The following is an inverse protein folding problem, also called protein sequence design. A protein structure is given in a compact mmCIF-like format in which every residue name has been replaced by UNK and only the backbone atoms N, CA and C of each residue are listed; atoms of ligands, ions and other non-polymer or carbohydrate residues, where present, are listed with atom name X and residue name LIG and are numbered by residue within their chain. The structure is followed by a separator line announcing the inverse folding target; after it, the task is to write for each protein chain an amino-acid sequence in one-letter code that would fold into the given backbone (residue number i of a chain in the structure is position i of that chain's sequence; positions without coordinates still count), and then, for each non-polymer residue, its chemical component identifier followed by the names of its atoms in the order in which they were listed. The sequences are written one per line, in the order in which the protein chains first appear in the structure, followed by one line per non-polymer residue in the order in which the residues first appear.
data_IF_578798377212
#
_entry.id   IF_578798377212
#
_cell.length_a   1.000
_cell.length_b   1.000
_cell.length_c   1.000
_cell.angle_alpha   90.00
_cell.angle_beta   90.00
_cell.angle_gamma   90.00
#
_symmetry.space_group_name_H-M   'P 1'
#
loop_
_entity.id
_entity.type
_entity.pdbx_description
1 polymer ?
#
# COMPACT_ATOMS: atom_id res chain seq x y z
N UNK A 1 -8.24 -8.35 0.96
CA UNK A 1 -7.14 -9.21 1.94
C UNK A 1 -8.28 -9.85 2.70
N UNK A 2 -9.12 -9.17 4.07
CA UNK A 2 -9.06 -10.00 5.07
C UNK A 2 -9.84 -11.03 4.90
N UNK A 3 -10.96 -11.08 4.11
CA UNK A 3 -11.51 -12.61 3.71
C UNK A 3 -10.84 -14.14 3.00
N UNK A 4 -9.26 -13.48 2.60
CA UNK A 4 -8.61 -14.27 1.76
C UNK A 4 -7.81 -14.79 2.92
N UNK A 5 -7.19 -13.64 3.71
CA UNK A 5 -6.47 -14.65 5.28
C UNK A 5 -7.60 -15.32 6.58
N UNK A 6 -8.99 -14.93 6.33
CA UNK A 6 -9.64 -15.81 7.07
C UNK A 6 -9.69 -17.03 6.58
N UNK A 7 -10.27 -17.16 5.70
CA UNK A 7 -9.87 -18.20 4.57
C UNK A 7 -8.89 -19.43 4.79
N UNK A 8 -7.80 -18.97 4.48
CA UNK A 8 -6.21 -19.61 4.25
C UNK A 8 -6.34 -19.77 5.45
N UNK A 9 -6.30 -19.45 6.69
CA UNK A 9 -6.37 -19.81 8.01
C UNK A 9 -6.88 -20.85 8.45
N UNK A 10 -8.37 -20.48 8.15
CA UNK A 10 -9.16 -21.49 9.06
C UNK A 10 -9.06 -22.87 7.51
N UNK A 11 -8.87 -22.99 6.71
CA UNK A 11 -8.65 -24.45 5.59
C UNK A 11 -7.24 -24.74 6.40
N UNK A 12 -6.36 -23.98 6.60
CA UNK A 12 -4.47 -24.37 7.36
C UNK A 12 -4.82 -25.35 8.71
N UNK A 13 -5.84 -24.65 9.48
CA UNK A 13 -6.31 -25.65 10.09
C UNK A 13 -7.31 -26.86 10.20
N UNK A 14 -8.19 -26.22 9.00
CA UNK A 14 -8.87 -27.23 8.99
C UNK A 14 -8.13 -29.10 8.37
N UNK A 15 -7.99 -28.49 7.43
CA UNK A 15 -7.26 -29.79 6.34
C UNK A 15 -5.92 -30.71 7.21
N UNK A 16 -5.76 -31.70 6.87
CA UNK A 16 -4.67 -32.60 7.22
C UNK A 16 -3.95 -32.72 6.02
N UNK A 17 -3.24 -33.21 5.81
CA UNK A 17 -1.81 -33.85 4.45
C UNK A 17 -0.85 -34.38 5.18
N UNK A 18 -0.32 -35.43 5.04
CA UNK A 18 1.07 -36.37 5.57
C UNK A 18 1.07 -36.47 7.23
N UNK A 19 0.04 -36.19 7.98
CA UNK A 19 -0.34 -36.95 9.36
C UNK A 19 -0.21 -35.47 10.11
N UNK A 20 -0.17 -34.19 9.80
CA UNK A 20 -0.03 -32.91 10.10
C UNK A 20 -0.99 -31.90 9.87
N UNK A 21 -1.79 -31.14 9.98
CA UNK A 21 -2.42 -29.97 9.96
C UNK A 21 -1.53 -29.19 9.01
N UNK A 22 -2.18 -28.44 7.59
CA UNK A 22 -1.38 -27.78 6.70
C UNK A 22 -1.22 -26.07 7.40
N UNK A 23 -1.35 -25.54 8.36
CA UNK A 23 -0.74 -24.67 8.98
C UNK A 23 0.84 -25.15 9.50
N UNK A 24 1.11 -26.17 10.00
CA UNK A 24 2.19 -26.90 11.01
C UNK A 24 2.93 -27.34 9.49
N UNK A 25 3.55 -26.99 8.63
CA UNK A 25 4.16 -27.12 7.79
C UNK A 25 5.16 -25.64 7.74
N UNK A 26 6.39 -25.24 7.78
CA UNK A 26 6.79 -24.17 8.20
C UNK A 26 6.79 -23.22 7.04
N UNK A 27 6.49 -23.70 5.70
CA UNK A 27 6.59 -23.01 4.05
C UNK A 27 4.72 -22.44 4.31
N UNK A 28 3.95 -22.94 4.80
CA UNK A 28 2.65 -22.51 4.98
C UNK A 28 2.59 -21.97 6.33
N UNK A 29 2.81 -22.03 7.02
CA UNK A 29 2.72 -21.16 8.39
C UNK A 29 3.43 -19.63 7.90
N UNK A 30 4.60 -19.45 7.35
CA UNK A 30 5.24 -18.40 6.90
C UNK A 30 4.48 -17.60 5.62
N UNK A 31 3.38 -18.06 4.97
CA UNK A 31 2.60 -17.89 3.57
C UNK A 31 1.15 -16.72 4.14
N UNK A 32 0.93 -18.23 5.70
CA UNK A 32 -0.40 -17.72 6.49
C UNK A 32 0.34 -16.51 7.23
N UNK A 33 1.18 -16.26 7.54
CA UNK A 33 1.71 -15.21 8.64
C UNK A 33 1.54 -14.15 7.69
N UNK A 34 2.22 -13.71 6.45
CA UNK A 34 2.30 -13.34 5.48
C UNK A 34 1.07 -12.66 5.03
N UNK A 35 0.10 -13.53 4.36
CA UNK A 35 -1.49 -12.72 4.13
C UNK A 35 -2.44 -12.20 5.20
N UNK A 36 -1.92 -12.77 6.86
CA UNK A 36 -2.58 -12.29 7.94
C UNK A 36 -2.02 -10.74 8.09
N UNK A 37 -0.73 -10.92 8.28
CA UNK A 37 0.39 -9.44 8.75
C UNK A 37 -0.24 -8.44 7.24
N UNK A 38 -0.09 -8.92 5.67
CA UNK A 38 -0.82 -7.92 4.81
C UNK A 38 -2.33 -7.65 4.94
N UNK A 39 -3.30 -8.27 5.28
CA UNK A 39 -4.43 -7.73 6.12
C UNK A 39 -4.13 -7.28 6.94
N UNK A 40 -3.59 -7.08 8.06
CA UNK A 40 -3.38 -6.40 9.33
C UNK A 40 -3.12 -4.69 8.83
N UNK A 41 -1.90 -4.63 8.47
CA UNK A 41 -1.18 -3.50 8.16
C UNK A 41 -1.85 -2.67 7.28
N UNK A 42 -2.53 -2.85 6.13
CA UNK A 42 -3.01 -2.45 5.24
C UNK A 42 -4.41 -1.99 5.67
N UNK A 43 -4.97 -2.72 6.71
CA UNK A 43 -6.64 -2.23 7.34
C UNK A 43 -6.19 -0.89 8.01
N UNK A 44 -5.12 -1.37 9.30
CA UNK A 44 -4.79 -0.51 10.14
C UNK A 44 -4.27 0.94 9.12
N UNK A 45 -3.46 0.71 8.04
CA UNK A 45 -3.31 1.94 7.06
C UNK A 45 -4.45 2.98 6.59
N UNK A 46 -5.44 1.99 6.55
CA UNK A 46 -6.94 2.53 5.84
C UNK A 46 -7.90 3.43 6.90
N UNK A 47 -7.65 3.21 7.60
CA UNK A 47 -8.29 3.16 8.94
C UNK A 47 -7.61 4.47 9.31
N UNK A 48 -6.21 4.19 9.64
CA UNK A 48 -5.08 5.98 9.60
C UNK A 48 -5.50 6.88 9.04
N UNK A 49 -5.58 7.03 7.62
CA UNK A 49 -5.95 7.70 6.44
C UNK A 49 -7.69 8.14 6.70
N UNK A 50 -8.61 7.28 7.01
CA UNK A 50 -9.99 7.68 7.19
C UNK A 50 -10.02 8.70 8.50
N UNK A 51 -9.22 8.26 9.70
CA UNK A 51 -9.32 8.92 10.81
C UNK A 51 -8.69 10.32 10.39
N UNK A 52 -7.82 10.60 9.72
CA UNK A 52 -7.06 11.88 8.92
C UNK A 52 -7.69 12.31 8.47
N UNK A 53 -8.98 12.15 7.40
CA UNK A 53 -10.43 12.71 6.31
C UNK A 53 -11.38 13.19 7.71
N UNK A 54 -11.62 12.11 8.34
CA UNK A 54 -12.52 12.64 9.46
C UNK A 54 -11.77 13.98 10.57
N UNK A 55 -10.78 14.25 10.87
CA UNK A 55 -10.21 15.50 11.61
C UNK A 55 -10.02 16.55 10.81
N UNK A 56 -9.94 16.35 9.43
CA UNK A 56 -9.95 17.97 8.21
C UNK A 56 -11.23 17.98 8.39
N UNK A 57 -12.68 17.41 8.22
CA UNK A 57 -14.02 17.78 8.91
C UNK A 57 -13.90 18.89 6.87
N UNK A 58 -13.12 18.51 6.11
CA UNK A 58 -13.42 18.96 4.48
C UNK A 58 -13.92 18.45 3.82
N UNK A 59 -14.52 18.86 2.78
CA UNK A 59 -14.92 18.11 1.64
C UNK A 59 -13.91 17.43 1.08
N UNK A 60 -12.86 16.31 -0.48
CA UNK A 60 -12.42 15.93 -1.02
C UNK A 60 -12.26 17.03 -1.44
N UNK A 61 -11.39 18.35 -1.64
CA UNK A 61 -11.00 19.64 -1.91
C UNK A 61 -9.42 19.60 -2.08
N UNK A 62 -8.91 18.18 -2.38
CA UNK A 62 -7.20 18.15 -2.77
C UNK A 62 -6.84 19.48 -3.68
N UNK A 63 -7.13 21.09 -2.50
CA UNK A 63 -6.29 22.24 -3.60
C UNK A 63 -5.16 22.23 -2.80
N UNK A 64 -4.05 21.92 -3.73
CA UNK A 64 -2.09 21.86 -3.74
C UNK A 64 -2.66 23.76 -3.97
N UNK A 65 -3.29 23.92 -4.47
CA UNK A 65 -3.77 25.96 -4.50
C UNK A 65 -4.69 25.63 -3.10
N UNK A 66 -4.53 26.53 -2.14
CA UNK A 66 -5.71 26.64 -1.56
C UNK A 66 -4.98 27.96 0.01
N UNK A 67 -5.85 28.47 -0.15
CA UNK A 67 -5.13 30.08 0.95
C UNK A 67 -5.58 29.93 2.05
N UNK A 68 -5.34 28.52 2.36
CA UNK A 68 -5.21 27.93 3.62
C UNK A 68 -3.83 28.41 4.37
N UNK A 69 -3.79 28.35 6.02
CA UNK A 69 -2.38 28.17 6.75
C UNK A 69 -1.72 27.07 6.05
N UNK A 70 -0.56 27.19 5.98
CA UNK A 70 0.45 26.40 5.37
C UNK A 70 0.37 24.85 6.01
N UNK A 71 0.47 24.91 7.13
CA UNK A 71 -0.01 23.61 7.86
C UNK A 71 -1.40 22.48 7.57
N UNK A 72 -2.49 23.48 7.39
CA UNK A 72 -3.59 22.68 7.17
C UNK A 72 -3.58 22.23 5.48
N UNK A 73 -2.48 23.30 4.80
CA UNK A 73 -2.01 23.21 2.92
C UNK A 73 -1.63 21.61 3.04
N UNK A 74 -0.41 21.41 4.18
CA UNK A 74 0.21 20.12 4.09
C UNK A 74 -0.74 18.74 4.62
N UNK A 75 -1.62 18.93 5.46
CA UNK A 75 -2.17 18.31 5.76
C UNK A 75 -2.86 17.54 4.72
N UNK A 76 -4.14 18.67 4.08
CA UNK A 76 -4.86 18.24 2.77
C UNK A 76 -3.70 17.64 1.42
N UNK A 77 -2.61 17.97 1.17
CA UNK A 77 -1.65 17.96 0.31
C UNK A 77 -1.25 16.25 1.32
N UNK A 78 -0.70 15.90 2.41
CA UNK A 78 -0.91 14.21 2.89
C UNK A 78 -2.02 13.20 2.59
N UNK A 79 -3.36 13.88 2.84
CA UNK A 79 -4.43 12.96 2.83
C UNK A 79 -4.67 12.52 1.38
N UNK A 80 -4.24 13.32 0.45
CA UNK A 80 -4.57 13.55 -1.13
C UNK A 80 -3.34 12.22 -1.33
N UNK A 81 -2.67 12.16 -1.18
CA UNK A 81 -1.21 11.36 -1.51
C UNK A 81 -1.62 10.14 -0.72
N UNK A 82 -1.96 9.95 0.22
CA UNK A 82 -1.97 8.75 1.25
C UNK A 82 -3.25 7.52 0.64
N UNK A 83 -4.29 8.52 -0.22
CA UNK A 83 -5.53 8.05 -0.90
C UNK A 83 -5.00 7.46 -2.19
N UNK A 84 -4.25 7.93 -3.17
CA UNK A 84 -3.57 7.67 -4.30
C UNK A 84 -2.47 6.01 -3.49
N UNK A 85 -1.99 6.60 -2.65
CA UNK A 85 -0.79 4.96 -2.49
C UNK A 85 -1.88 4.19 -1.88
N UNK A 86 -2.78 4.17 -0.85
CA UNK A 86 -3.58 3.52 -0.65
C UNK A 86 -4.20 2.68 -2.10
N UNK A 87 -4.78 3.07 -2.52
CA UNK A 87 -5.03 2.96 -3.81
C UNK A 87 -4.04 1.68 -4.34
N UNK A 88 -3.39 2.17 -5.09
CA UNK A 88 -1.99 1.62 -5.76
C UNK A 88 -1.87 0.39 -5.22
N UNK A 89 -1.38 1.09 -3.67
CA UNK A 89 -0.95 -0.69 -2.76
C UNK A 89 -1.62 -1.57 -2.49
N UNK A 90 -2.90 -1.60 -2.16
CA UNK A 90 -4.00 -2.09 -1.39
C UNK A 90 -4.61 -2.87 -2.54
N UNK A 91 -4.63 -2.40 -4.20
CA UNK A 91 -4.95 -3.20 -4.91
C UNK A 91 -3.79 -4.27 -5.45
N UNK A 92 -3.02 -3.83 -5.63
CA UNK A 92 -1.50 -4.81 -6.34
C UNK A 92 -1.24 -5.88 -5.17
N UNK A 93 -1.11 -5.59 -4.03
CA UNK A 93 -0.76 -6.88 -2.89
C UNK A 93 -2.03 -7.67 -2.96
N UNK A 94 -3.26 -7.13 -2.94
CA UNK A 94 -4.63 -7.49 -2.89
C UNK A 94 -4.49 -8.66 -3.95
N UNK A 95 -3.89 -8.36 -5.13
CA UNK A 95 -3.80 -9.59 -5.69
C UNK A 95 -2.68 -11.27 -5.25
N UNK A 96 -1.58 -10.22 -5.28
CA UNK A 96 -0.44 -11.29 -4.37
C UNK A 96 -1.26 -11.98 -3.10
N UNK A 97 -2.14 -11.31 -2.69
CA UNK A 97 -2.73 -11.98 -0.93
C UNK A 97 -3.66 -13.01 -1.57
N UNK A 98 -4.57 -12.74 -2.52
CA UNK A 98 -5.23 -13.87 -2.74
C UNK A 98 -4.69 -14.89 -3.82
N UNK A 99 -3.37 -14.60 -4.27
CA UNK A 99 -2.85 -15.81 -5.09
C UNK A 99 -2.19 -16.59 -3.88
N UNK A 100 -1.87 -16.65 -2.72
CA UNK A 100 -1.04 -17.03 -2.18
C UNK A 100 -2.33 -17.95 -1.09
N UNK A 101 -3.25 -17.48 -0.88
CA UNK A 101 -4.28 -17.46 -0.03
C UNK A 101 -5.32 -18.92 -1.12
N UNK A 102 -5.34 -18.70 -2.61
CA UNK A 102 -5.48 -19.79 -3.12
C UNK A 102 -4.64 -20.86 -3.15
N UNK A 103 -3.37 -20.85 -3.10
CA UNK A 103 -2.71 -21.91 -2.51
C UNK A 103 -2.55 -22.87 -1.95
N UNK A 104 -2.60 -22.06 -0.72
CA UNK A 104 -2.98 -22.88 0.42
C UNK A 104 -4.31 -23.90 0.78
N UNK A 105 -5.60 -23.28 -0.08
CA UNK A 105 -6.36 -24.17 -0.42
C UNK A 105 -6.22 -25.43 -1.36
N UNK A 106 -4.90 -25.44 -2.07
CA UNK A 106 -4.75 -26.03 -3.39
C UNK A 106 -5.71 -26.16 -4.79
N UNK A 107 -5.90 -27.43 -4.55
CA UNK A 107 -7.13 -27.90 -5.84
C UNK A 107 -8.41 -26.86 -5.77
N UNK A 108 -9.16 -27.02 -4.22
CA UNK A 108 -10.00 -26.59 -3.68
C UNK A 108 -10.31 -24.72 -3.67
N UNK A 109 -8.71 -24.26 -3.75
CA UNK A 109 -9.07 -22.85 -3.69
C UNK A 109 -9.06 -22.25 -5.35
N UNK A 110 -9.04 -23.02 -6.43
CA UNK A 110 -9.38 -22.83 -7.86
C UNK A 110 -11.08 -22.91 -7.97
N UNK A 111 -11.20 -24.46 -7.04
CA UNK A 111 -13.25 -24.36 -7.42
C UNK A 111 -13.74 -23.18 -7.02
N UNK A 112 -14.51 -22.62 -7.72
CA UNK A 112 -15.38 -21.25 -7.38
C UNK A 112 -17.26 -21.74 -7.02
N UNK A 113 -17.14 -22.95 -6.70
CA UNK A 113 -18.20 -23.96 -5.66
C UNK A 113 -17.83 -24.00 -4.31
N UNK A 114 -16.49 -24.35 -4.00
CA UNK A 114 -15.88 -24.47 -2.96
C UNK A 114 -15.25 -22.88 -1.98
N UNK A 115 -15.12 -22.47 -2.93
CA UNK A 115 -14.18 -21.21 -2.53
C UNK A 115 -14.54 -19.89 -2.84
N UNK A 116 -14.54 -18.93 -2.64
CA UNK A 116 -14.90 -17.68 -2.70
C UNK A 116 -13.94 -16.90 -3.24
N UNK A 117 -12.40 -17.27 -3.09
CA UNK A 117 -11.45 -16.78 -3.71
C UNK A 117 -10.98 -16.70 -4.72
N UNK A 118 -11.60 -17.48 -6.20
CA UNK A 118 -11.72 -17.40 -7.34
C UNK A 118 -12.36 -16.55 -7.63
N UNK A 119 -13.54 -15.84 -7.44
CA UNK A 119 -14.04 -14.74 -7.40
C UNK A 119 -13.60 -13.43 -7.21
N UNK A 120 -13.24 -13.50 -5.67
CA UNK A 120 -12.63 -12.43 -5.60
C UNK A 120 -11.70 -11.88 -5.86
N UNK A 121 -10.36 -12.97 -6.49
CA UNK A 121 -9.66 -12.79 -7.48
C UNK A 121 -9.95 -12.11 -8.72
N UNK A 122 -11.26 -12.22 -9.08
CA UNK A 122 -11.49 -11.75 -10.70
C UNK A 122 -11.37 -10.49 -9.89
N UNK A 123 -12.26 -10.11 -9.14
CA UNK A 123 -12.51 -9.07 -8.42
C UNK A 123 -12.17 -8.20 -8.15
N UNK A 124 -10.30 -8.43 -8.00
CA UNK A 124 -8.77 -7.63 -7.81
C UNK A 124 -8.81 -7.02 -8.75
N UNK A 125 -8.73 -7.32 -9.89
CA UNK A 125 -8.17 -7.28 -11.23
C UNK A 125 -9.23 -5.75 -11.74
N UNK A 126 -10.36 -5.54 -11.10
CA UNK A 126 -10.87 -4.51 -11.80
C UNK A 126 -10.58 -3.20 -10.47
N UNK A 127 -10.28 -3.65 -9.41
CA UNK A 127 -10.24 -2.51 -8.33
C UNK A 127 -8.84 -2.18 -8.76
N UNK A 128 -7.71 -2.85 -9.77
CA UNK A 128 -6.46 -2.14 -9.83
C UNK A 128 -6.41 -1.13 -11.34
N UNK A 129 -7.55 -1.19 -11.71
CA UNK A 129 -7.87 -0.70 -12.73
C UNK A 129 -8.94 0.49 -12.89
N UNK A 130 -9.64 0.90 -12.17
CA UNK A 130 -10.74 1.43 -12.28
C UNK A 130 -9.87 2.38 -10.94
N UNK A 131 -10.62 3.86 -11.38
CA UNK A 131 -10.38 4.89 -10.54
C UNK A 131 -8.82 5.41 -10.58
N UNK A 132 -8.02 4.76 -11.56
CA UNK A 132 -6.91 5.51 -12.03
C UNK A 132 -5.41 4.19 -12.17
N UNK A 133 -5.40 3.54 -13.02
CA UNK A 133 -4.06 2.56 -13.56
C UNK A 133 -2.82 2.61 -12.46
N UNK A 134 -2.17 1.66 -11.31
CA UNK A 134 -1.00 2.11 -11.33
C UNK A 134 -0.20 3.20 -11.95
N UNK A 135 0.26 2.87 -12.90
CA UNK A 135 1.35 3.83 -13.28
C UNK A 135 0.97 5.29 -13.61
N UNK A 136 -0.85 5.75 -13.79
CA UNK A 136 -1.01 6.64 -14.24
C UNK A 136 -0.70 7.26 -12.82
N UNK A 137 -1.48 6.92 -11.94
CA UNK A 137 -1.20 7.43 -10.13
C UNK A 137 -0.24 7.50 -9.82
N UNK A 138 0.78 6.71 -10.15
CA UNK A 138 2.50 6.96 -10.17
C UNK A 138 2.68 8.05 -10.47
N UNK A 139 2.38 8.57 -11.66
CA UNK A 139 2.50 9.42 -12.17
C UNK A 139 2.12 11.25 -11.66
N UNK A 140 1.13 10.76 -11.14
CA UNK A 140 0.08 11.69 -10.28
C UNK A 140 0.75 12.47 -9.48
N UNK A 141 1.20 11.12 -8.53
CA UNK A 141 1.84 11.36 -7.30
C UNK A 141 3.51 12.06 -7.67
N UNK A 142 4.03 12.07 -8.29
CA UNK A 142 5.26 12.37 -8.76
C UNK A 142 4.97 13.83 -9.07
N UNK A 143 4.06 13.86 -9.89
CA UNK A 143 3.55 15.40 -10.74
C UNK A 143 3.19 16.09 -9.19
N UNK A 144 2.60 15.64 -8.32
CA UNK A 144 2.32 16.43 -7.45
C UNK A 144 3.32 16.63 -6.53
N UNK A 145 3.83 15.86 -6.41
CA UNK A 145 5.10 16.48 -5.34
C UNK A 145 5.92 17.75 -5.89
N UNK A 146 6.11 17.04 -7.21
CA UNK A 146 6.93 18.53 -7.63
C UNK A 146 6.24 19.88 -7.90
N UNK A 147 5.03 20.05 -7.63
CA UNK A 147 4.14 20.90 -7.66
C UNK A 147 4.10 21.91 -6.27
N UNK A 148 4.01 20.79 -5.23
CA UNK A 148 4.25 21.48 -4.18
C UNK A 148 6.11 21.68 -3.38
N UNK A 149 7.10 21.49 -3.95
CA UNK A 149 8.18 21.30 -3.71
C UNK A 149 8.76 23.15 -3.34
N UNK A 150 8.29 23.87 -3.67
CA UNK A 150 8.15 25.01 -3.25
C UNK A 150 7.91 25.38 -1.51
N UNK A 151 7.19 24.76 -1.26
CA UNK A 151 6.44 24.96 -0.05
C UNK A 151 6.19 23.97 1.05
N UNK A 152 6.70 22.63 0.53
CA UNK A 152 6.09 21.12 1.12
C UNK A 152 7.51 20.11 0.69
N UNK A 153 8.32 20.75 1.56
CA UNK A 153 9.99 19.66 1.41
C UNK A 153 9.62 18.42 1.20
N UNK A 154 10.58 17.59 0.15
CA UNK A 154 10.31 16.22 0.45
C UNK A 154 10.30 15.43 2.06
N UNK A 155 11.39 15.86 2.39
CA UNK A 155 12.30 15.47 3.74
C UNK A 155 11.04 15.60 4.84
N UNK A 156 10.27 17.09 4.60
CA UNK A 156 8.75 17.17 5.31
C UNK A 156 8.16 15.97 5.19
N UNK A 157 7.59 15.82 4.05
CA UNK A 157 6.73 15.17 3.77
C UNK A 157 6.96 13.65 3.90
N UNK A 158 8.22 12.88 3.70
CA UNK A 158 8.24 11.68 4.72
C UNK A 158 8.32 11.67 5.87
N UNK A 159 9.00 13.08 6.83
CA UNK A 159 8.81 12.77 8.11
C UNK A 159 7.46 12.87 8.72
N UNK A 160 6.45 13.51 8.58
CA UNK A 160 4.98 14.07 8.55
C UNK A 160 4.18 12.43 8.36
N UNK A 161 4.16 11.87 7.05
CA UNK A 161 3.78 10.51 6.80
C UNK A 161 4.38 9.84 7.75
N UNK A 162 5.23 9.33 8.25
CA UNK A 162 6.30 8.15 8.97
C UNK A 162 6.59 8.38 10.53
N UNK A 163 5.52 9.93 10.60
CA UNK A 163 6.17 10.06 12.82
C UNK A 163 5.22 8.68 13.04
N UNK A 164 6.65 8.04 13.89
CA UNK A 164 6.29 6.63 14.85
C UNK A 164 7.34 6.00 14.38
N UNK A 165 7.82 5.90 13.20
CA UNK A 165 8.72 4.93 12.52
C UNK A 165 10.58 5.23 13.19
N UNK A 166 11.18 4.42 12.85
CA UNK A 166 12.64 5.12 13.45
C UNK A 166 13.16 6.05 12.73
N UNK A 167 14.75 6.96 13.38
CA UNK A 167 14.77 7.84 12.55
C UNK A 167 15.73 7.52 11.28
N UNK A 168 16.67 6.25 11.45
CA UNK A 168 17.33 5.53 10.40
C UNK A 168 16.28 5.56 8.61
N UNK A 169 14.68 4.86 9.19
CA UNK A 169 13.90 4.87 8.45
C UNK A 169 13.36 5.81 7.54
N UNK A 170 13.00 7.04 8.63
CA UNK A 170 12.67 8.31 8.16
C UNK A 170 14.06 8.94 7.28
N UNK A 171 15.19 8.74 7.55
CA UNK A 171 16.52 9.49 6.71
C UNK A 171 16.56 8.46 5.89
N UNK A 172 16.24 7.28 5.72
CA UNK A 172 16.65 6.58 4.32
C UNK A 172 15.46 7.03 3.16
N UNK A 173 14.40 7.18 3.89
CA UNK A 173 12.62 7.43 2.72
C UNK A 173 13.44 8.92 1.97
N UNK A 174 13.96 9.30 2.91
CA UNK A 174 13.70 11.01 3.00
C UNK A 174 14.79 11.46 1.56
N UNK A 175 16.07 10.46 1.99
CA UNK A 175 17.52 11.12 1.07
C UNK A 175 16.88 10.11 -0.76
N UNK A 176 16.28 8.76 -0.20
CA UNK A 176 15.51 8.80 -1.95
C UNK A 176 14.24 9.23 -2.38
N UNK A 177 13.77 10.04 -1.69
CA UNK A 177 12.35 10.90 -2.35
C UNK A 177 13.31 12.27 -2.70
N UNK A 178 14.77 12.57 -2.25
CA UNK A 178 15.29 13.53 -2.49
C UNK A 178 15.83 13.13 -4.01
N UNK A 179 16.61 12.13 -3.93
CA UNK A 179 17.12 11.63 -5.30
C UNK A 179 16.26 11.54 -6.57
N UNK A 180 15.18 10.90 -6.27
CA UNK A 180 13.75 10.31 -7.29
C UNK A 180 13.29 11.68 -7.80
N UNK A 181 13.22 12.48 -7.04
CA UNK A 181 12.19 13.85 -7.42
C UNK A 181 13.30 14.68 -8.37
N UNK A 182 14.90 14.27 -8.58
CA UNK A 182 15.44 15.14 -9.29
C UNK A 182 16.07 14.46 -10.58
N UNK A 183 15.55 12.85 -10.83
CA UNK A 183 16.02 12.20 -11.79
C UNK A 183 14.29 12.36 -13.05
N UNK A 184 14.93 12.08 -13.73
CA UNK A 184 13.68 12.18 -15.13
C UNK A 184 12.55 10.65 -15.55
N UNK A 185 12.24 10.59 -14.02
CA UNK A 185 10.72 9.79 -14.17
C UNK A 185 9.62 9.80 -14.74
N UNK A 186 9.74 10.98 -15.40
CA UNK A 186 8.65 11.51 -16.37
C UNK A 186 9.20 12.00 -17.79
N UNK A 187 10.65 11.70 -17.75
CA UNK A 187 10.74 12.20 -19.19
C UNK A 187 11.07 11.33 -20.19
N UNK A 188 11.75 11.92 -21.37
CA UNK A 188 11.51 11.11 -22.69
C UNK A 188 11.61 9.35 -22.26
N UNK A 189 11.28 8.89 -23.08
CA UNK A 189 11.34 7.10 -23.11
C UNK A 189 13.03 7.19 -23.69
N UNK A 190 13.64 6.82 -22.66
CA UNK A 190 15.00 6.06 -22.58
C UNK A 190 14.85 5.01 -21.12
N UNK A 191 16.52 4.96 -21.56
CA UNK A 191 17.31 3.44 -20.33
C UNK A 191 17.33 4.80 -18.75
N UNK A 192 17.87 6.06 -19.36
CA UNK A 192 17.55 6.65 -17.68
C UNK A 192 16.34 6.65 -17.30
N UNK A 193 15.25 7.32 -17.93
CA UNK A 193 13.90 7.66 -17.42
C UNK A 193 13.15 6.43 -16.99
N UNK A 194 13.34 5.52 -17.94
CA UNK A 194 12.49 3.86 -17.63
C UNK A 194 13.43 3.17 -16.05
N UNK A 195 14.78 3.50 -15.73
CA UNK A 195 15.03 2.65 -14.69
C UNK A 195 14.40 3.92 -13.46
N UNK A 196 14.77 5.43 -13.82
CA UNK A 196 14.29 6.10 -12.35
C UNK A 196 12.30 5.64 -12.40
N UNK A 197 12.11 5.41 -13.58
CA UNK A 197 10.32 5.15 -12.85
C UNK A 197 10.03 3.37 -12.26
N UNK A 198 11.45 2.60 -12.85
CA UNK A 198 11.07 1.43 -12.26
C UNK A 198 11.27 1.57 -10.43
N UNK A 199 12.21 2.53 -10.12
CA UNK A 199 12.61 2.55 -9.08
C UNK A 199 11.63 3.65 -8.16
N UNK A 200 11.39 4.18 -8.64
CA UNK A 200 10.09 5.19 -8.26
C UNK A 200 8.62 3.99 -7.62
N UNK A 201 8.32 3.22 -8.73
CA UNK A 201 7.14 2.38 -8.30
C UNK A 201 7.70 1.56 -6.94
N UNK A 202 9.20 1.13 -6.95
CA UNK A 202 9.79 1.02 -5.83
C UNK A 202 9.61 1.23 -4.26
N UNK A 203 9.95 2.85 -4.71
CA UNK A 203 9.93 3.24 -3.82
C UNK A 203 8.54 3.94 -3.42
N UNK A 204 7.81 3.77 -4.01
CA UNK A 204 6.09 3.95 -3.42
C UNK A 204 5.70 3.06 -2.78
N UNK A 205 6.05 1.41 -3.16
CA UNK A 205 5.51 0.32 -2.73
C UNK A 205 6.30 0.54 -1.03
N UNK A 206 7.64 0.55 -1.15
CA UNK A 206 8.03 0.33 0.23
C UNK A 206 7.42 1.39 1.12
N UNK A 207 7.86 2.34 0.78
CA UNK A 207 7.38 3.89 1.46
C UNK A 207 5.78 3.93 1.98
N UNK A 208 4.90 3.23 1.39
CA UNK A 208 3.59 3.00 1.58
C UNK A 208 3.49 2.15 2.84
N UNK A 209 4.37 0.83 2.52
CA UNK A 209 3.68 -0.01 3.27
C UNK A 209 4.98 0.28 4.47
N UNK A 210 5.94 0.94 4.99
CA UNK A 210 6.46 1.69 6.11
C UNK A 210 5.38 2.84 6.73
N UNK A 211 4.25 3.23 5.74
CA UNK A 211 3.82 4.06 6.58
C UNK A 211 2.40 3.22 7.06
N UNK A 212 1.98 2.15 6.70
CA UNK A 212 1.31 0.92 6.85
C UNK A 212 1.73 0.17 8.30
N UNK A 213 2.83 0.17 8.12
CA UNK A 213 3.24 -0.25 9.53
C UNK A 213 3.45 0.36 10.91
N UNK A 214 4.05 1.90 10.70
CA UNK A 214 3.64 2.80 11.66
C UNK A 214 2.33 2.48 12.11
N UNK A 215 1.14 2.64 11.21
CA UNK A 215 -0.46 2.88 11.67
C UNK A 215 -0.59 1.43 12.27
N UNK A 216 0.21 -0.15 11.96
CA UNK A 216 -0.33 -0.96 12.97
C UNK A 216 0.52 -1.16 14.10
N UNK A 217 1.63 -0.63 14.03
CA UNK A 217 2.35 -0.39 15.75
C UNK A 217 1.20 1.10 16.50
N UNK A 218 1.11 1.51 16.12
CA UNK A 218 0.05 2.36 16.48
C UNK A 218 -1.22 1.72 17.49
N UNK A 219 -1.84 0.92 17.03
CA UNK A 219 -2.92 -0.15 16.94
C UNK A 219 -2.71 -1.35 18.27
N UNK A 220 -1.26 -2.04 18.04
CA UNK A 220 -0.86 -3.13 19.19
C UNK A 220 -0.08 -2.54 20.15
N UNK A 221 0.09 -1.48 20.95
CA UNK A 221 0.08 -1.01 22.27
C UNK A 221 -0.67 -0.50 22.91
#
# INVERSE_FOLDING_TARGET
MLRASREANLYGDFRTVFGKKVKDFPLTASKLRKIEYAAKRTTAGAFKIYDLFLRLEKPLNPGINSDHPIEVRKQLFNLRELVLFQKICATNEGAEVLRDAISVLAGHGVMEEFSALPRIFRDVVVNEQWEGPRNLLLTQIYRDLHRVADWYAPTDFVHTLLTGASQETIEQFSNQLEDLLQRPVLGEVNEASMKAAEEWDTFCDSFFKAYQEVALAEIEK
#
